data_IF_950515005376
#
_entry.id   IF_950515005376
#
_cell.length_a   1.000
_cell.length_b   1.000
_cell.length_c   1.000
_cell.angle_alpha   90.00
_cell.angle_beta   90.00
_cell.angle_gamma   90.00
#
_symmetry.space_group_name_H-M   'P 1'
#
loop_
_entity.id
_entity.type
_entity.pdbx_description
1 polymer ?
#
# COMPACT_ATOMS: atom_id res chain seq x y z
N UNK A 1 -15.97 7.32 -21.70
CA UNK A 1 -16.23 5.70 -21.63
C UNK A 1 -14.60 5.47 -21.00
N UNK A 2 -15.05 5.28 -19.71
CA UNK A 2 -13.58 5.16 -18.85
C UNK A 2 -13.28 3.51 -19.27
N UNK A 3 -11.40 3.87 -19.87
CA UNK A 3 -11.31 2.50 -20.91
C UNK A 3 -11.03 1.50 -19.60
N UNK A 4 -11.30 0.03 -19.94
CA UNK A 4 -10.83 -1.09 -18.96
C UNK A 4 -9.41 -1.46 -18.86
N UNK A 5 -8.92 -0.88 -17.60
CA UNK A 5 -7.33 -0.77 -18.08
C UNK A 5 -7.34 -2.40 -17.36
N UNK A 6 -6.82 -2.70 -18.32
CA UNK A 6 -6.01 -4.43 -18.10
C UNK A 6 -4.54 -3.94 -17.28
N UNK A 7 -4.95 -4.45 -16.07
CA UNK A 7 -4.19 -4.85 -15.35
C UNK A 7 -2.58 -5.18 -15.91
N UNK A 8 -1.81 -5.01 -15.97
CA UNK A 8 -0.32 -5.77 -16.74
C UNK A 8 0.27 -6.73 -16.25
N UNK A 9 0.24 -8.21 -16.24
CA UNK A 9 0.75 -9.07 -15.89
C UNK A 9 2.38 -8.80 -15.06
N UNK A 10 2.81 -7.71 -15.63
CA UNK A 10 4.19 -7.45 -14.51
C UNK A 10 3.68 -6.49 -13.39
N UNK A 11 2.59 -6.55 -12.84
CA UNK A 11 2.25 -6.08 -11.70
C UNK A 11 3.04 -6.64 -10.43
N UNK A 12 3.07 -7.76 -10.65
CA UNK A 12 3.57 -9.01 -9.46
C UNK A 12 4.82 -9.76 -9.99
N UNK A 13 5.68 -9.04 -10.60
CA UNK A 13 6.95 -9.80 -11.15
C UNK A 13 7.54 -9.65 -9.54
N UNK A 14 8.34 -10.69 -9.30
CA UNK A 14 9.12 -11.25 -8.05
C UNK A 14 10.11 -9.88 -8.38
N UNK A 15 10.96 -8.97 -7.89
CA UNK A 15 12.53 -8.46 -8.10
C UNK A 15 13.27 -8.58 -7.45
N UNK A 16 14.62 -9.43 -7.53
CA UNK A 16 15.45 -9.11 -6.72
C UNK A 16 16.48 -7.84 -6.55
N UNK A 17 15.88 -7.65 -5.14
CA UNK A 17 16.56 -6.32 -4.82
C UNK A 17 17.83 -6.17 -4.32
N UNK A 18 19.24 -6.41 -4.80
CA UNK A 18 20.23 -6.34 -4.42
C UNK A 18 21.08 -4.82 -4.83
N UNK A 19 20.24 -3.74 -3.95
CA UNK A 19 21.44 -2.18 -4.29
C UNK A 19 21.64 -1.87 -3.10
N UNK A 20 22.88 -1.57 -2.71
CA UNK A 20 23.08 -0.74 -1.64
C UNK A 20 23.45 1.04 -1.60
N UNK A 21 22.80 1.76 -1.17
CA UNK A 21 23.00 3.04 -1.41
C UNK A 21 23.92 3.44 -0.34
N UNK A 22 24.86 3.97 -0.33
CA UNK A 22 25.85 4.89 0.34
C UNK A 22 25.48 6.74 0.21
N UNK A 23 25.28 6.77 1.20
CA UNK A 23 25.52 8.74 1.32
C UNK A 23 25.11 9.11 2.84
N UNK A 24 26.07 9.85 3.40
CA UNK A 24 26.05 10.34 4.71
C UNK A 24 25.13 11.44 5.45
N UNK A 25 23.76 11.53 5.00
CA UNK A 25 22.73 12.39 5.28
C UNK A 25 21.63 11.71 5.81
N UNK A 26 21.51 10.18 5.66
CA UNK A 26 19.47 9.52 5.63
C UNK A 26 19.80 9.22 6.68
N UNK A 27 19.81 9.61 7.92
CA UNK A 27 19.75 8.50 9.10
C UNK A 27 17.96 8.03 9.55
N UNK A 28 17.18 8.77 8.50
CA UNK A 28 15.69 7.99 8.92
C UNK A 28 14.68 8.01 7.64
N UNK A 29 15.10 7.85 6.30
CA UNK A 29 14.48 7.87 5.05
C UNK A 29 13.86 6.45 4.09
N UNK A 30 13.70 5.93 4.75
CA UNK A 30 13.22 3.97 4.45
C UNK A 30 10.91 5.02 4.84
N UNK A 31 11.06 5.14 3.48
CA UNK A 31 9.27 5.14 3.67
C UNK A 31 8.96 4.73 2.95
N UNK A 32 9.33 3.47 1.56
CA UNK A 32 8.81 2.29 1.38
C UNK A 32 9.25 1.38 2.05
N UNK A 33 8.52 0.81 2.17
CA UNK A 33 8.69 -0.95 2.20
C UNK A 33 9.64 -1.47 1.17
N UNK A 34 10.75 -2.33 1.71
CA UNK A 34 11.42 -3.30 0.45
C UNK A 34 10.38 -4.20 -0.50
N UNK A 35 9.31 -4.93 0.53
CA UNK A 35 8.15 -4.97 -0.72
C UNK A 35 7.51 -4.32 -1.35
N UNK A 36 7.35 -4.85 -2.38
CA UNK A 36 6.63 -3.86 -3.64
C UNK A 36 4.99 -3.60 -3.40
N UNK A 37 4.96 -2.33 -3.36
CA UNK A 37 3.83 -1.78 -2.76
C UNK A 37 2.69 -1.11 -4.29
N UNK A 38 0.92 -1.12 -4.29
CA UNK A 38 0.44 -0.32 -5.23
C UNK A 38 -0.34 0.12 -4.69
N UNK A 39 -0.82 1.21 -4.66
CA UNK A 39 -1.77 2.00 -4.28
C UNK A 39 -3.20 1.75 -4.88
N UNK A 40 -4.28 1.67 -4.24
CA UNK A 40 -5.31 1.91 -5.05
C UNK A 40 -6.01 3.35 -4.33
N UNK A 41 -6.44 3.48 -5.54
CA UNK A 41 -6.94 5.30 -5.51
C UNK A 41 -8.68 5.04 -5.13
N UNK A 42 -9.44 5.86 -4.96
CA UNK A 42 -10.83 5.71 -4.88
C UNK A 42 -11.91 5.17 -4.02
N UNK A 43 -11.08 4.56 -2.85
CA UNK A 43 -11.85 3.63 -2.53
C UNK A 43 -12.67 2.16 -3.18
N UNK A 44 -12.10 1.58 -3.92
CA UNK A 44 -12.28 0.91 -4.76
C UNK A 44 -11.96 -0.92 -4.61
N UNK A 45 -12.49 -1.15 -3.46
CA UNK A 45 -12.50 -2.62 -2.49
C UNK A 45 -12.88 -3.94 -4.11
N UNK A 46 -13.65 -3.42 -4.82
CA UNK A 46 -14.08 -4.71 -5.68
C UNK A 46 -12.26 -5.16 -6.47
N UNK A 47 -11.74 -3.73 -6.96
CA UNK A 47 -10.55 -3.53 -7.26
C UNK A 47 -9.57 -4.79 -6.37
N UNK A 48 -9.38 -3.90 -5.12
CA UNK A 48 -8.44 -5.07 -4.34
C UNK A 48 -8.38 -6.54 -4.58
N UNK A 49 -10.34 -6.76 -4.01
CA UNK A 49 -10.25 -7.81 -4.24
C UNK A 49 -9.76 -8.92 -5.77
N UNK A 50 -9.96 -8.31 -6.71
CA UNK A 50 -9.18 -8.87 -8.04
C UNK A 50 -8.18 -8.58 -8.18
N UNK A 51 -7.46 -7.92 -7.19
CA UNK A 51 -5.59 -7.85 -7.90
C UNK A 51 -4.97 -9.42 -6.67
N UNK A 52 -6.15 -9.28 -5.28
CA UNK A 52 -6.15 -11.03 -4.24
C UNK A 52 -6.51 -12.09 -5.51
N UNK A 53 -7.46 -11.95 -6.12
CA UNK A 53 -7.78 -13.32 -6.82
C UNK A 53 -6.79 -13.92 -8.25
N UNK A 54 -5.68 -12.54 -8.44
CA UNK A 54 -5.41 -12.86 -9.42
C UNK A 54 -3.27 -12.87 -8.69
N UNK A 55 -2.97 -13.11 -7.06
CA UNK A 55 -1.92 -13.38 -6.72
C UNK A 55 -2.14 -14.10 -5.23
N UNK A 56 -1.31 -15.13 -5.54
CA UNK A 56 -1.18 -15.94 -4.08
C UNK A 56 -0.65 -15.62 -2.85
N UNK A 57 0.65 -14.13 -2.54
CA UNK A 57 1.00 -13.91 -1.68
C UNK A 57 1.09 -12.46 -1.03
N UNK A 58 -0.53 -11.74 -0.77
CA UNK A 58 -0.50 -10.22 -1.23
C UNK A 58 -1.05 -9.94 0.23
N UNK A 59 -0.30 -9.32 1.35
CA UNK A 59 -1.19 -8.28 1.90
C UNK A 59 -1.33 -7.14 2.08
N UNK A 60 -2.66 -7.02 2.07
CA UNK A 60 -3.57 -5.67 2.50
C UNK A 60 -3.20 -5.11 3.54
N UNK A 61 -2.87 -3.59 3.30
CA UNK A 61 -2.75 -2.67 4.12
C UNK A 61 -3.77 -1.55 4.34
N UNK A 62 -5.00 -1.46 4.63
CA UNK A 62 -6.32 -0.68 4.50
C UNK A 62 -7.01 -0.44 5.70
N UNK A 63 -7.80 -0.27 5.72
CA UNK A 63 -9.00 0.53 6.96
C UNK A 63 -9.35 -0.54 8.01
N UNK A 64 -9.83 -0.15 9.04
CA UNK A 64 -10.81 -0.96 9.80
C UNK A 64 -12.19 -1.33 9.29
N UNK A 65 -12.94 -0.06 8.28
CA UNK A 65 -14.23 -0.14 8.03
C UNK A 65 -14.21 -0.67 6.83
N UNK A 66 -13.38 -1.53 5.98
CA UNK A 66 -13.25 -2.20 5.05
C UNK A 66 -12.90 -2.78 4.86
N UNK A 67 -12.24 -3.78 5.51
CA UNK A 67 -11.35 -5.22 6.19
C UNK A 67 -13.06 -6.30 5.98
N UNK A 68 -14.18 -6.18 6.57
CA UNK A 68 -14.83 -7.62 6.26
C UNK A 68 -15.11 -7.52 4.89
N UNK A 69 -15.22 -6.43 3.97
CA UNK A 69 -14.88 -7.02 2.78
C UNK A 69 -13.84 -6.85 1.59
N UNK A 70 -12.80 -7.51 2.28
CA UNK A 70 -11.70 -7.55 1.47
C UNK A 70 -11.38 -9.35 1.90
N UNK A 71 -11.58 -9.83 0.84
CA UNK A 71 -11.38 -11.47 0.99
C UNK A 71 -10.18 -11.80 0.86
N UNK A 72 -9.16 -11.44 2.46
CA UNK A 72 -7.86 -11.85 2.61
C UNK A 72 -7.57 -11.79 3.60
N UNK A 73 -6.74 -13.25 4.13
CA UNK A 73 -6.27 -13.50 5.80
C UNK A 73 -4.94 -12.72 6.04
N UNK A 74 -4.74 -12.13 4.86
CA UNK A 74 -3.50 -11.29 5.34
C UNK A 74 -3.80 -9.97 5.40
N UNK A 75 -4.39 -9.04 6.34
CA UNK A 75 -4.64 -8.02 6.21
C UNK A 75 -4.00 -7.15 7.97
N UNK A 76 -3.64 -5.94 7.38
CA UNK A 76 -2.96 -5.10 8.39
C UNK A 76 -3.70 -4.00 8.31
N UNK A 77 -4.26 -3.57 9.82
CA UNK A 77 -4.75 -2.29 9.64
C UNK A 77 -3.78 -0.93 9.98
N UNK A 78 -4.57 0.45 8.94
CA UNK A 78 -4.24 1.22 9.29
C UNK A 78 -4.62 2.03 10.47
N UNK A 79 -5.53 1.98 10.72
CA UNK A 79 -6.65 2.43 11.64
C UNK A 79 -8.15 2.30 10.97
N UNK A 80 -9.04 3.29 11.97
CA UNK A 80 -10.07 3.57 11.01
C UNK A 80 -10.55 4.75 10.18
N UNK A 81 -10.91 5.37 9.25
CA UNK A 81 -11.13 6.88 8.12
C UNK A 81 -11.44 7.35 9.24
N UNK A 82 -12.15 7.43 10.40
CA UNK A 82 -12.36 8.50 11.36
C UNK A 82 -11.81 8.94 12.00
N UNK A 83 -10.54 8.49 12.33
CA UNK A 83 -9.39 9.06 12.89
C UNK A 83 -7.90 8.88 11.95
N UNK A 84 -8.24 9.53 11.29
CA UNK A 84 -6.91 10.56 10.82
C UNK A 84 -5.52 10.68 10.53
N UNK A 85 -6.02 11.15 11.85
CA UNK A 85 -4.82 11.61 13.23
C UNK A 85 -4.01 10.53 13.18
N UNK A 86 -4.68 9.23 14.27
CA UNK A 86 -4.35 8.31 13.95
C UNK A 86 -3.33 7.47 12.76
N UNK A 87 -4.11 6.78 11.93
CA UNK A 87 -3.73 6.83 10.86
C UNK A 87 -2.30 7.36 10.27
N UNK A 88 -2.32 8.68 10.41
CA UNK A 88 -0.98 9.60 9.73
C UNK A 88 0.08 9.43 11.39
N UNK A 89 -0.37 9.29 12.54
CA UNK A 89 0.67 8.63 13.11
C UNK A 89 1.40 7.41 13.37
N UNK A 90 0.42 6.62 13.06
CA UNK A 90 0.91 4.90 12.64
C UNK A 90 1.29 4.77 11.16
N UNK A 91 1.44 5.43 10.43
CA UNK A 91 1.67 5.19 8.64
C UNK A 91 3.14 4.91 8.84
N UNK A 92 4.08 5.04 9.51
CA UNK A 92 5.62 4.77 8.97
C UNK A 92 5.99 3.30 9.66
N UNK A 93 5.56 3.57 10.80
CA UNK A 93 5.24 2.11 11.66
C UNK A 93 4.43 0.83 11.19
N UNK A 94 3.63 1.08 10.37
CA UNK A 94 2.80 0.24 9.59
C UNK A 94 3.66 0.16 8.29
N UNK A 95 3.75 0.96 7.52
CA UNK A 95 5.05 1.02 6.43
C UNK A 95 5.98 -0.26 6.73
N UNK A 96 6.80 0.03 7.86
CA UNK A 96 7.57 -0.89 8.48
C UNK A 96 7.53 -2.54 8.68
N UNK A 97 6.14 -2.50 9.33
CA UNK A 97 5.41 -3.76 9.87
C UNK A 97 5.96 -4.39 8.33
N UNK A 98 5.41 -4.11 6.99
CA UNK A 98 4.84 -4.74 6.17
C UNK A 98 6.23 -5.68 5.62
N UNK A 99 7.11 -5.49 5.80
CA UNK A 99 8.14 -6.35 5.30
C UNK A 99 8.75 -7.51 6.80
N UNK A 100 7.83 -7.48 7.72
CA UNK A 100 7.90 -8.39 8.74
C UNK A 100 6.96 -9.94 8.07
N UNK A 101 6.09 -9.58 7.21
CA UNK A 101 5.58 -10.58 6.73
C UNK A 101 5.58 -10.85 5.46
N UNK A 102 6.68 -10.99 4.80
CA UNK A 102 7.33 -11.28 3.89
C UNK A 102 6.76 -11.93 2.53
N UNK A 103 5.41 -10.86 2.57
CA UNK A 103 4.49 -11.48 1.14
C UNK A 103 5.74 -10.91 0.20
N UNK A 104 4.75 -11.41 -1.00
CA UNK A 104 5.70 -11.52 -2.60
C UNK A 104 4.72 -9.40 -3.05
N UNK A 105 4.07 -9.63 -2.72
CA UNK A 105 3.33 -7.68 -2.84
C UNK A 105 2.30 -7.33 -2.27
N UNK A 106 2.23 -6.21 -1.77
CA UNK A 106 1.13 -5.22 -0.72
C UNK A 106 0.47 -4.84 -1.73
N UNK A 107 -1.02 -4.19 -1.23
CA UNK A 107 -2.27 -3.46 -1.97
C UNK A 107 -2.29 -2.91 -0.90
N UNK A 108 -2.29 -1.26 -0.68
CA UNK A 108 -2.08 -0.50 0.23
C UNK A 108 -3.66 0.21 -0.40
N UNK A 109 -4.62 0.32 -0.06
CA UNK A 109 -5.91 0.93 0.02
C UNK A 109 -5.87 2.53 0.28
N UNK A 110 -6.14 3.63 -0.72
CA UNK A 110 -6.32 5.23 -0.17
C UNK A 110 -7.20 5.41 -0.06
N UNK A 111 -7.24 6.65 0.28
CA UNK A 111 -8.45 7.87 0.91
C UNK A 111 -8.91 8.90 -0.53
N UNK A 112 -9.84 9.55 0.45
CA UNK A 112 -9.77 10.92 -0.10
C UNK A 112 -8.90 11.73 0.48
N UNK A 113 -8.15 12.98 -0.89
CA UNK A 113 -7.41 13.77 -1.09
C UNK A 113 -8.01 14.92 -0.87
N UNK A 114 -8.27 14.96 0.97
CA UNK A 114 -8.67 16.12 1.61
C UNK A 114 -8.40 16.34 2.95
N UNK A 115 -7.92 17.72 2.76
CA UNK A 115 -7.08 18.11 4.17
C UNK A 115 -6.12 17.15 4.56
N UNK A 116 -5.94 16.24 6.21
CA UNK A 116 -5.07 15.27 6.81
C UNK A 116 -4.76 14.32 4.98
N UNK A 117 -5.66 13.97 4.51
CA UNK A 117 -5.87 12.76 3.65
C UNK A 117 -4.77 13.14 2.60
N UNK A 118 -4.86 14.92 2.08
CA UNK A 118 -3.60 14.46 1.10
C UNK A 118 -2.46 14.44 1.45
N UNK A 119 -2.13 14.73 3.04
CA UNK A 119 -0.59 14.32 3.21
C UNK A 119 -0.68 12.99 3.37
N UNK A 120 -1.38 12.50 4.23
CA UNK A 120 -1.43 11.08 4.09
C UNK A 120 -0.97 10.10 2.94
N UNK A 121 -2.03 10.88 1.75
CA UNK A 121 -2.22 10.41 0.20
C UNK A 121 -0.25 10.28 -0.37
N UNK A 122 -0.06 11.29 -0.11
CA UNK A 122 1.42 11.99 -0.54
C UNK A 122 2.46 10.94 -0.22
N UNK A 123 2.34 10.56 0.85
CA UNK A 123 3.60 9.65 1.89
C UNK A 123 3.29 8.35 1.42
N UNK A 124 2.01 7.84 0.89
CA UNK A 124 1.60 6.80 0.55
C UNK A 124 1.80 6.51 -1.22
N UNK A 125 1.59 7.23 -1.83
CA UNK A 125 2.52 7.46 -3.05
C UNK A 125 3.86 7.30 -3.04
N UNK A 126 4.61 7.83 -2.37
CA UNK A 126 5.76 8.13 -2.33
C UNK A 126 6.55 6.07 -1.57
N UNK A 127 5.67 5.86 -0.82
CA UNK A 127 5.77 4.33 -0.16
C UNK A 127 5.67 3.68 -1.67
N UNK A 128 4.80 3.69 -2.75
CA UNK A 128 4.62 3.15 -3.51
C UNK A 128 5.30 3.31 -4.56
N UNK A 129 6.51 4.04 -4.38
CA UNK A 129 7.35 4.63 -5.42
C UNK A 129 6.29 5.17 -6.71
N UNK A 130 5.38 5.46 -6.68
CA UNK A 130 4.70 6.04 -7.83
C UNK A 130 3.50 5.18 -8.41
N UNK A 131 3.51 3.69 -7.99
CA UNK A 131 2.78 2.75 -8.39
C UNK A 131 1.46 3.02 -7.99
N UNK A 132 0.60 3.85 -8.52
CA UNK A 132 -1.27 4.06 -8.01
C UNK A 132 -1.43 3.48 -9.68
N UNK A 133 -2.67 3.13 -8.88
CA UNK A 133 -3.97 2.50 -9.36
C UNK A 133 -5.56 2.99 -9.36
#
# INVERSE_FOLDING_TARGET
MLGVVKLSDNLFKKVDNNTKIESPGMKYRHYAPNTKCVLVVDNEIEKINRLLDNGDDILVLGFDEDKEYINTDKFLSMGSRKNLNLVSKNLFSNLRKIDSYNCDYVVIEGLEKVNLGLSIMNRLIRACENNVI
#
